data_IF_577692997225
#
_entry.id   IF_577692997225
#
_cell.length_a   1.000
_cell.length_b   1.000
_cell.length_c   1.000
_cell.angle_alpha   90.00
_cell.angle_beta   90.00
_cell.angle_gamma   90.00
#
_symmetry.space_group_name_H-M   'P 1'
#
loop_
_entity.id
_entity.type
_entity.pdbx_description
1 polymer ?
#
# COMPACT_ATOMS: atom_id res chain seq x y z
N UNK A 1 16.56 21.22 5.14
CA UNK A 1 15.03 22.44 4.92
C UNK A 1 14.89 22.16 6.36
N UNK A 2 14.85 23.48 6.80
CA UNK A 2 14.16 23.77 8.42
C UNK A 2 12.67 23.54 8.42
N UNK A 3 12.93 22.44 9.86
CA UNK A 3 11.27 22.06 10.25
C UNK A 3 10.22 23.08 10.43
N UNK A 4 10.34 24.44 9.79
CA UNK A 4 9.54 25.15 10.40
C UNK A 4 8.42 25.76 9.26
N UNK A 5 9.08 25.81 8.08
CA UNK A 5 7.56 26.10 6.86
C UNK A 5 6.79 26.01 6.87
N UNK A 6 6.50 24.57 6.87
CA UNK A 6 5.02 23.89 6.24
C UNK A 6 3.85 24.28 7.76
N UNK A 7 4.13 24.55 9.34
CA UNK A 7 3.32 24.82 9.84
C UNK A 7 2.81 26.21 9.98
N UNK A 8 3.49 26.78 9.11
CA UNK A 8 2.95 28.46 8.83
C UNK A 8 2.43 28.63 8.13
N UNK A 9 2.24 27.84 6.85
CA UNK A 9 0.77 28.10 6.67
C UNK A 9 -0.41 27.64 6.55
N UNK A 10 -1.57 28.23 6.97
CA UNK A 10 -3.15 27.67 6.77
C UNK A 10 -3.25 27.15 5.70
N UNK A 11 -3.28 26.00 4.87
CA UNK A 11 -3.88 25.97 3.48
C UNK A 11 -5.15 25.94 3.68
N UNK A 12 -5.76 25.72 2.71
CA UNK A 12 -6.98 25.63 2.21
C UNK A 12 -8.02 24.11 3.11
N UNK A 13 -8.95 24.02 3.02
CA UNK A 13 -9.50 22.43 3.07
C UNK A 13 -9.25 21.60 2.12
N UNK A 14 -10.05 22.39 0.79
CA UNK A 14 -8.80 21.64 -0.59
C UNK A 14 -7.88 21.65 -0.45
N UNK A 15 -6.60 21.95 -0.32
CA UNK A 15 -5.95 22.12 -0.16
C UNK A 15 -4.84 20.84 0.05
N UNK A 16 -5.19 20.61 1.59
CA UNK A 16 -5.30 19.54 2.60
C UNK A 16 -5.93 18.37 1.91
N UNK A 17 -7.13 18.22 1.39
CA UNK A 17 -7.71 17.34 0.56
C UNK A 17 -6.70 16.74 -0.25
N UNK A 18 -6.67 17.61 -1.42
CA UNK A 18 -5.68 17.35 -2.66
C UNK A 18 -4.68 16.59 -2.20
N UNK A 19 -3.88 16.98 -1.13
CA UNK A 19 -2.71 16.61 -1.05
C UNK A 19 -2.38 15.30 -0.01
N UNK A 20 -3.64 14.96 0.79
CA UNK A 20 -3.72 13.92 1.29
C UNK A 20 -4.01 12.62 0.26
N UNK A 21 -5.03 12.98 -0.83
CA UNK A 21 -5.16 12.04 -1.71
C UNK A 21 -3.97 12.11 -2.88
N UNK A 22 -2.89 12.68 -2.83
CA UNK A 22 -1.51 12.81 -3.88
C UNK A 22 -0.92 11.65 -3.05
N UNK A 23 -0.62 12.09 -1.51
CA UNK A 23 -0.27 11.10 -0.59
C UNK A 23 -0.48 9.52 -0.65
N UNK A 24 -1.74 9.32 -0.80
CA UNK A 24 -2.58 8.21 -0.88
C UNK A 24 -2.02 7.37 -1.90
N UNK A 25 -2.41 8.01 -3.10
CA UNK A 25 -1.61 7.59 -4.25
C UNK A 25 -0.18 6.70 -4.15
N UNK A 26 0.48 8.53 -3.53
CA UNK A 26 1.79 7.63 -3.66
C UNK A 26 2.39 6.60 -3.02
N UNK A 27 1.88 6.46 -1.46
CA UNK A 27 2.59 5.39 -1.09
C UNK A 27 1.84 3.96 -0.98
N UNK A 28 0.82 4.03 -1.99
CA UNK A 28 -0.13 3.00 -2.32
C UNK A 28 0.09 2.64 -3.81
N UNK A 29 1.21 3.78 -4.51
CA UNK A 29 1.32 3.04 -5.93
C UNK A 29 1.53 1.98 -6.52
N UNK A 30 2.07 1.47 -6.10
CA UNK A 30 2.40 -0.64 -6.10
C UNK A 30 0.57 -1.36 -6.23
N UNK A 31 0.10 -0.85 -5.36
CA UNK A 31 -1.24 -1.59 -5.07
C UNK A 31 -2.45 -0.99 -5.76
N UNK A 32 -2.01 0.34 -6.42
CA UNK A 32 -2.95 0.97 -7.51
C UNK A 32 -2.47 0.74 -8.81
N UNK A 33 -1.77 0.08 -8.97
CA UNK A 33 -1.52 -0.71 -10.19
C UNK A 33 -2.13 -2.03 -10.43
N UNK A 34 -1.74 -2.93 -8.81
CA UNK A 34 -2.76 -4.33 -9.09
C UNK A 34 -4.35 -4.25 -9.00
N UNK A 35 -4.86 -2.71 -8.46
CA UNK A 35 -6.52 -2.38 -8.57
C UNK A 35 -6.41 -2.42 -9.89
N UNK A 36 -6.08 -1.26 -10.95
CA UNK A 36 -6.26 -1.52 -12.52
C UNK A 36 -5.71 -2.75 -13.12
N UNK A 37 -5.26 -3.59 -12.45
CA UNK A 37 -5.24 -4.40 -13.56
C UNK A 37 -6.30 -5.90 -12.94
N UNK A 38 -6.84 -5.48 -11.69
CA UNK A 38 -8.02 -6.16 -11.51
C UNK A 38 -8.79 -5.92 -12.30
N UNK A 39 -9.26 -4.68 -11.97
CA UNK A 39 -10.65 -4.09 -12.72
C UNK A 39 -10.48 -4.57 -13.67
N UNK A 40 -9.27 -4.35 -14.78
CA UNK A 40 -9.15 -4.63 -16.54
C UNK A 40 -9.47 -6.12 -16.52
N UNK A 41 -9.22 -6.84 -15.55
CA UNK A 41 -9.48 -8.26 -15.80
C UNK A 41 -11.15 -8.54 -15.13
N UNK A 42 -11.48 -7.81 -14.22
CA UNK A 42 -13.19 -7.93 -14.27
C UNK A 42 -13.78 -7.44 -15.67
N UNK A 43 -13.75 -6.52 -16.27
CA UNK A 43 -14.67 -5.84 -17.26
C UNK A 43 -13.79 -6.94 -18.72
N UNK A 44 -12.91 -7.99 -18.89
CA UNK A 44 -13.10 -8.52 -19.55
C UNK A 44 -13.54 -9.66 -19.04
N UNK A 45 -13.40 -10.05 -18.57
CA UNK A 45 -14.01 -11.22 -17.72
C UNK A 45 -15.79 -11.31 -18.06
N UNK A 46 -16.28 -9.91 -17.46
CA UNK A 46 -17.58 -9.66 -18.03
C UNK A 46 -18.00 -10.00 -18.85
N UNK A 47 -17.09 -9.21 -19.81
CA UNK A 47 -17.76 -9.00 -21.57
C UNK A 47 -17.50 -10.41 -21.84
N UNK A 48 -16.62 -11.26 -21.57
CA UNK A 48 -16.62 -12.64 -22.01
C UNK A 48 -17.52 -13.75 -21.54
N UNK A 49 -18.03 -13.17 -20.05
CA UNK A 49 -19.60 -14.46 -19.31
C UNK A 49 -20.92 -13.69 -20.41
N UNK A 50 -21.08 -12.42 -20.74
CA UNK A 50 -22.29 -11.80 -21.55
C UNK A 50 -22.42 -12.34 -23.06
N UNK A 51 -21.31 -12.33 -23.96
CA UNK A 51 -21.01 -12.65 -24.96
C UNK A 51 -21.45 -14.36 -24.88
N UNK A 52 -21.15 -15.06 -24.14
CA UNK A 52 -21.02 -16.83 -24.01
C UNK A 52 -22.67 -16.96 -24.62
N UNK A 53 -22.94 -18.19 -25.24
CA UNK A 53 -24.18 -18.14 -25.96
C UNK A 53 -24.29 -19.54 -25.67
N UNK A 54 -23.07 -20.62 -25.04
CA UNK A 54 -23.35 -21.65 -24.83
C UNK A 54 -24.27 -22.27 -24.33
N UNK A 55 -24.89 -23.41 -23.81
CA UNK A 55 -26.18 -23.89 -24.06
C UNK A 55 -26.10 -24.58 -22.53
N UNK A 56 -24.36 -25.10 -21.86
CA UNK A 56 -24.35 -25.65 -20.86
C UNK A 56 -23.15 -25.17 -19.95
N UNK A 57 -23.08 -25.17 -19.02
CA UNK A 57 -21.97 -24.59 -18.32
C UNK A 57 -20.43 -25.16 -18.43
N UNK A 58 -19.32 -25.02 -19.50
CA UNK A 58 -18.64 -25.35 -20.14
C UNK A 58 -17.62 -24.75 -19.33
N UNK A 59 -16.11 -25.64 -19.44
CA UNK A 59 -14.64 -25.01 -18.74
C UNK A 59 -14.60 -23.06 -19.35
N UNK A 60 -14.94 -22.88 -20.27
CA UNK A 60 -14.85 -21.41 -20.89
C UNK A 60 -15.61 -20.85 -19.60
N UNK A 61 -16.95 -21.02 -19.19
CA UNK A 61 -17.61 -20.43 -18.62
C UNK A 61 -17.22 -20.16 -17.05
N UNK A 62 -16.64 -21.46 -16.28
CA UNK A 62 -15.82 -21.45 -15.08
C UNK A 62 -14.70 -20.76 -15.10
N UNK A 63 -14.06 -20.94 -15.81
CA UNK A 63 -12.79 -19.92 -16.39
C UNK A 63 -12.67 -18.44 -16.20
N UNK A 64 -13.72 -17.96 -16.82
CA UNK A 64 -13.97 -16.62 -16.64
C UNK A 64 -15.27 -15.87 -15.35
N UNK A 65 -15.60 -17.08 -15.26
CA UNK A 65 -16.58 -16.55 -13.91
C UNK A 65 -15.76 -16.45 -12.60
N UNK A 66 -14.45 -18.01 -12.51
CA UNK A 66 -13.79 -17.26 -11.65
C UNK A 66 -12.71 -15.99 -11.66
N UNK A 67 -12.32 -15.71 -13.06
CA UNK A 67 -11.26 -14.50 -13.30
C UNK A 67 -11.99 -13.31 -12.94
N UNK A 68 -13.75 -13.27 -13.08
CA UNK A 68 -14.08 -12.11 -12.82
C UNK A 68 -14.62 -11.95 -11.44
N UNK A 69 -14.92 -13.33 -10.70
CA UNK A 69 -14.77 -13.47 -9.40
C UNK A 69 -13.30 -12.65 -8.73
N UNK A 70 -12.68 -13.44 -9.17
CA UNK A 70 -11.11 -12.75 -8.86
C UNK A 70 -10.93 -11.36 -8.89
N UNK A 71 -11.08 -11.04 -10.36
CA UNK A 71 -10.92 -9.05 -10.61
C UNK A 71 -12.08 -8.34 -9.85
N UNK A 72 -12.75 -8.78 -9.68
CA UNK A 72 -14.00 -8.04 -8.31
C UNK A 72 -13.27 -7.82 -6.78
N UNK A 73 -12.72 -9.19 -6.48
CA UNK A 73 -12.11 -8.97 -5.03
C UNK A 73 -11.15 -8.52 -5.05
N UNK A 74 -9.91 -8.72 -6.07
CA UNK A 74 -8.68 -7.98 -5.72
C UNK A 74 -8.77 -6.55 -5.24
N UNK A 75 -9.39 -5.31 -5.74
CA UNK A 75 -9.54 -4.19 -5.63
C UNK A 75 -10.01 -4.18 -4.25
N UNK A 76 -11.00 -5.06 -4.20
CA UNK A 76 -11.08 -4.76 -2.51
C UNK A 76 -9.78 -5.07 -1.28
N UNK A 77 -9.05 -5.79 -1.37
CA UNK A 77 -8.22 -6.44 -0.85
C UNK A 77 -6.90 -5.25 -0.88
N UNK A 78 -6.76 -4.85 -1.89
CA UNK A 78 -5.89 -4.37 -2.41
C UNK A 78 -6.32 -2.48 -1.84
N UNK A 79 -7.12 -2.40 -2.24
CA UNK A 79 -7.38 -1.03 -1.30
C UNK A 79 -7.72 -0.98 -0.22
N UNK A 80 -7.70 -1.94 0.77
CA UNK A 80 -7.73 -2.39 2.33
C UNK A 80 -6.31 -2.33 2.39
N UNK A 81 -5.50 -2.92 1.96
CA UNK A 81 -4.26 -3.00 2.39
C UNK A 81 -3.04 -1.47 2.11
N UNK A 82 -4.00 -1.06 1.11
CA UNK A 82 -3.20 0.68 0.70
C UNK A 82 -3.93 1.69 1.57
N UNK A 83 -5.06 1.58 2.53
CA UNK A 83 -5.49 2.02 3.75
C UNK A 83 -4.42 1.95 4.60
N UNK A 84 -4.44 0.82 5.32
CA UNK A 84 -3.21 0.37 6.05
C UNK A 84 -1.86 0.99 5.67
N UNK A 85 -1.39 0.91 4.69
CA UNK A 85 0.03 1.07 3.88
C UNK A 85 -0.33 3.06 4.55
N UNK A 86 -1.20 3.82 4.33
CA UNK A 86 -0.79 5.08 4.20
C UNK A 86 -1.25 5.20 5.79
N UNK A 87 -1.73 4.60 6.68
CA UNK A 87 -1.72 4.88 8.55
C UNK A 87 -0.50 4.75 8.89
N UNK A 88 0.58 3.74 8.14
CA UNK A 88 1.76 3.51 8.87
C UNK A 88 2.49 4.60 8.22
N UNK A 89 2.26 5.04 6.82
CA UNK A 89 2.64 6.17 6.33
C UNK A 89 3.15 7.45 7.02
N UNK A 90 1.81 7.89 7.50
CA UNK A 90 1.35 8.81 8.97
C UNK A 90 2.00 8.80 10.22
N UNK A 91 1.61 7.57 10.74
CA UNK A 91 2.31 7.33 11.71
C UNK A 91 3.94 7.11 11.93
N UNK A 92 4.45 6.65 10.75
CA UNK A 92 6.50 6.60 10.42
C UNK A 92 6.37 8.23 10.23
N UNK A 93 5.73 9.07 9.45
CA UNK A 93 6.14 10.54 9.36
C UNK A 93 6.47 11.35 10.46
N UNK A 94 5.01 11.23 11.31
CA UNK A 94 5.34 11.63 12.82
C UNK A 94 6.10 11.10 13.82
N UNK A 95 6.84 10.24 13.62
CA UNK A 95 7.47 9.60 14.33
C UNK A 95 9.45 10.20 14.17
N UNK A 96 9.38 9.42 12.68
CA UNK A 96 10.29 10.72 12.02
C UNK A 96 10.66 12.06 12.74
N UNK A 97 9.58 12.69 12.24
CA UNK A 97 9.81 14.36 12.61
C UNK A 97 9.83 14.92 13.98
N UNK A 98 9.51 13.83 15.10
CA UNK A 98 9.75 14.14 16.36
C UNK A 98 11.52 13.73 16.57
N UNK A 99 11.43 12.43 16.12
CA UNK A 99 12.99 11.69 16.82
C UNK A 99 13.82 11.57 15.91
N UNK A 100 13.65 12.16 14.54
CA UNK A 100 14.78 11.80 13.41
C UNK A 100 14.63 10.61 12.98
N UNK A 101 15.55 10.62 12.15
CA UNK A 101 15.99 8.80 11.67
C UNK A 101 16.78 8.05 12.93
N UNK A 102 15.99 6.91 13.20
CA UNK A 102 16.37 5.87 14.02
C UNK A 102 15.99 4.51 13.14
N UNK A 103 17.13 3.55 12.92
CA UNK A 103 16.70 2.16 12.24
C UNK A 103 15.33 1.63 13.00
N UNK A 104 15.34 1.97 14.67
CA UNK A 104 14.50 1.04 15.15
C UNK A 104 12.70 1.69 14.26
N UNK A 105 12.38 2.83 14.47
CA UNK A 105 11.10 3.00 13.61
C UNK A 105 10.94 2.67 12.01
N UNK A 106 11.46 1.94 11.54
CA UNK A 106 11.82 1.66 10.05
C UNK A 106 11.64 0.40 10.24
N UNK A 107 12.52 -0.28 10.86
CA UNK A 107 12.79 -2.20 10.77
C UNK A 107 11.66 -2.63 10.73
N UNK A 108 10.26 -2.27 11.58
CA UNK A 108 9.23 -3.03 11.35
C UNK A 108 8.65 -3.01 10.06
N UNK A 109 9.00 -2.32 8.74
CA UNK A 109 8.50 -2.25 8.12
C UNK A 109 9.10 -3.10 6.28
N UNK A 110 10.71 -2.96 7.15
CA UNK A 110 11.26 -3.44 5.94
C UNK A 110 10.85 -4.59 5.21
N UNK A 111 9.76 -5.55 5.71
CA UNK A 111 9.35 -7.31 5.26
C UNK A 111 8.80 -7.04 4.29
N UNK A 112 7.71 -6.11 3.39
CA UNK A 112 7.12 -6.03 2.33
C UNK A 112 7.48 -5.12 1.73
N UNK A 113 7.45 -4.86 0.66
CA UNK A 113 7.50 -3.78 -0.84
C UNK A 113 6.85 -2.92 -0.45
N UNK A 114 5.35 -3.17 -0.24
CA UNK A 114 4.44 -1.70 0.01
C UNK A 114 4.51 -1.09 1.36
N UNK A 115 5.12 -1.79 2.39
CA UNK A 115 5.39 -1.04 3.55
C UNK A 115 6.40 -0.20 3.25
N UNK A 116 7.69 -0.80 2.64
CA UNK A 116 9.05 0.44 2.32
C UNK A 116 8.90 1.59 1.79
N UNK A 117 7.82 1.22 0.35
CA UNK A 117 7.33 2.45 0.28
C UNK A 117 6.73 3.48 0.64
N UNK A 118 5.57 2.72 1.73
CA UNK A 118 5.05 3.93 2.33
C UNK A 118 6.51 4.48 3.34
N UNK A 119 7.09 3.68 3.94
CA UNK A 119 8.18 4.34 4.58
C UNK A 119 9.08 5.43 4.03
N UNK A 120 9.77 4.79 2.60
CA UNK A 120 10.28 5.60 2.10
C UNK A 120 9.64 7.15 1.69
N UNK A 121 7.99 7.43 1.54
CA UNK A 121 7.46 8.60 1.20
C UNK A 121 7.38 9.32 2.06
N UNK A 122 7.29 8.67 3.23
CA UNK A 122 6.95 9.16 4.77
C UNK A 122 8.71 10.23 5.01
N UNK A 123 9.92 9.24 4.65
CA UNK A 123 10.77 9.56 4.93
C UNK A 123 11.08 10.92 3.84
N UNK A 124 11.07 10.62 2.46
CA UNK A 124 11.53 11.91 1.59
C UNK A 124 10.63 13.01 1.84
N UNK A 125 9.31 13.16 2.51
CA UNK A 125 8.43 13.99 3.36
C UNK A 125 9.19 14.77 4.17
N UNK A 126 10.17 14.58 5.07
CA UNK A 126 11.28 14.95 5.73
C UNK A 126 12.63 14.96 5.38
N UNK A 127 12.84 14.70 4.18
CA UNK A 127 14.39 14.89 4.10
C UNK A 127 15.32 13.95 4.56
N UNK A 128 14.69 12.34 4.35
CA UNK A 128 15.66 11.61 5.13
C UNK A 128 15.82 10.09 4.50
N UNK A 129 15.26 10.10 3.35
CA UNK A 129 14.71 9.09 2.49
C UNK A 129 16.42 8.45 1.95
N UNK A 130 18.07 8.89 1.82
CA UNK A 130 18.55 8.40 1.73
C UNK A 130 19.16 7.48 2.48
N UNK A 131 18.71 7.43 3.90
CA UNK A 131 19.16 7.44 5.38
C UNK A 131 18.38 6.04 5.58
N UNK A 132 17.10 5.77 5.03
CA UNK A 132 16.16 4.77 5.00
C UNK A 132 16.62 3.65 4.09
N UNK A 133 17.29 4.50 2.69
CA UNK A 133 17.59 3.70 2.07
C UNK A 133 18.44 2.76 2.13
N UNK A 134 19.53 3.29 2.59
CA UNK A 134 20.58 2.75 3.08
C UNK A 134 20.85 1.67 3.58
N UNK A 135 19.86 2.06 5.02
CA UNK A 135 19.49 0.98 6.13
C UNK A 135 18.89 0.09 5.43
N UNK A 136 17.67 0.03 4.70
CA UNK A 136 17.11 -0.97 3.90
C UNK A 136 17.91 -2.02 3.13
N UNK A 137 18.92 -1.18 2.17
CA UNK A 137 20.08 -1.95 1.65
C UNK A 137 21.32 -2.09 2.98
N UNK A 138 21.25 -2.03 3.65
CA UNK A 138 22.40 -2.66 5.12
C UNK A 138 21.51 -4.27 4.96
N UNK A 139 20.58 -3.92 5.45
CA UNK A 139 19.69 -5.32 5.61
C UNK A 139 19.00 -5.91 4.43
N UNK A 140 20.01 -6.19 3.54
CA UNK A 140 19.84 -6.69 2.27
C UNK A 140 18.72 -6.75 1.53
N UNK A 141 17.90 -5.54 1.48
CA UNK A 141 16.52 -5.42 0.50
C UNK A 141 17.22 -4.92 -0.24
N UNK A 142 16.27 -4.66 -1.74
CA UNK A 142 16.59 -4.21 -3.06
C UNK A 142 15.37 -3.99 -3.44
N UNK A 143 15.70 -3.53 -4.66
CA UNK A 143 14.28 -2.78 -5.25
C UNK A 143 13.14 -4.34 -6.12
N UNK A 144 14.33 -5.09 -6.68
CA UNK A 144 14.09 -6.53 -6.84
C UNK A 144 12.99 -7.38 -5.83
N UNK A 145 13.18 -7.12 -4.86
CA UNK A 145 13.01 -7.61 -3.83
C UNK A 145 10.92 -7.00 -3.32
N UNK A 146 10.44 -7.92 -4.42
CA UNK A 146 8.76 -7.31 -4.59
C UNK A 146 8.01 -8.75 -3.70
N UNK A 147 8.16 -9.54 -3.49
CA UNK A 147 6.90 -10.82 -2.22
C UNK A 147 7.61 -10.30 -0.73
N UNK A 148 6.88 -10.48 -0.29
CA UNK A 148 7.07 -10.45 1.50
C UNK A 148 8.12 -11.43 1.69
N UNK A 149 8.83 -11.06 3.05
CA UNK A 149 10.01 -11.95 3.70
C UNK A 149 9.29 -13.31 3.89
N UNK A 150 8.01 -12.83 4.43
CA UNK A 150 7.29 -13.75 5.48
C UNK A 150 6.47 -15.05 4.85
N UNK A 151 6.37 -14.17 3.12
CA UNK A 151 5.31 -15.29 2.70
C UNK A 151 6.58 -16.42 2.06
N UNK A 152 7.58 -16.09 2.00
CA UNK A 152 8.52 -17.13 1.24
C UNK A 152 9.21 -17.80 2.26
N UNK A 153 9.20 -17.18 3.48
CA UNK A 153 9.42 -18.04 4.57
C UNK A 153 8.61 -19.51 5.36
N UNK A 154 7.30 -18.69 4.91
CA UNK A 154 5.60 -19.52 5.47
C UNK A 154 4.76 -18.99 4.77
N UNK A 155 4.30 -19.98 3.97
CA UNK A 155 3.71 -19.53 2.99
C UNK A 155 2.25 -20.00 3.56
N UNK A 156 1.78 -20.60 4.59
CA UNK A 156 0.89 -20.64 5.29
C UNK A 156 -0.26 -19.52 5.89
N UNK A 157 0.75 -18.55 6.22
CA UNK A 157 0.51 -17.47 6.89
C UNK A 157 -0.57 -16.64 6.23
N UNK A 158 -0.91 -16.93 5.30
CA UNK A 158 -2.08 -16.30 4.50
C UNK A 158 -3.67 -16.83 4.91
N UNK A 159 -3.25 -18.24 5.37
CA UNK A 159 -4.81 -18.32 6.26
C UNK A 159 -4.58 -18.07 7.94
N UNK A 160 -3.64 -17.12 8.23
CA UNK A 160 -4.28 -16.77 9.63
C UNK A 160 -4.45 -15.70 10.00
N UNK A 161 -5.44 -15.87 11.23
CA UNK A 161 -6.37 -14.33 11.18
C UNK A 161 -5.53 -13.55 11.37
N UNK A 162 -4.50 -13.52 12.02
CA UNK A 162 -2.95 -12.38 12.70
C UNK A 162 -2.78 -11.62 11.23
N UNK A 163 -2.64 -12.03 9.74
CA UNK A 163 -2.31 -11.54 8.61
C UNK A 163 -3.12 -10.75 8.20
N UNK A 164 -4.39 -11.29 8.47
CA UNK A 164 -5.99 -10.48 7.90
C UNK A 164 -5.88 -9.27 8.39
N UNK A 165 -5.94 -9.22 10.12
CA UNK A 165 -5.92 -8.04 10.99
C UNK A 165 -5.02 -7.48 10.36
N UNK A 166 -3.72 -7.82 10.20
CA UNK A 166 -2.58 -6.40 9.81
C UNK A 166 -3.04 -5.65 8.53
N UNK A 167 -3.50 -6.24 7.86
CA UNK A 167 -3.51 -6.47 6.23
C UNK A 167 -5.20 -5.41 6.27
N UNK A 168 -6.45 -5.89 6.60
CA UNK A 168 -7.47 -5.47 6.22
C UNK A 168 -7.67 -4.35 7.72
N UNK A 169 -7.47 -4.86 8.49
CA UNK A 169 -7.95 -4.18 9.69
C UNK A 169 -6.81 -3.42 10.43
N UNK A 170 -6.18 -2.54 9.69
CA UNK A 170 -5.45 -1.59 10.15
C UNK A 170 -6.04 -0.24 10.84
N UNK A 171 -5.43 -0.17 12.50
CA UNK A 171 -6.24 1.21 13.06
C UNK A 171 -5.95 2.55 12.71
N UNK A 172 -6.52 3.32 12.25
CA UNK A 172 -6.78 4.42 11.74
C UNK A 172 -5.91 5.56 12.68
N UNK A 173 -4.91 5.97 12.02
CA UNK A 173 -3.69 6.68 12.70
C UNK A 173 -4.27 8.20 12.30
N UNK A 174 -4.27 9.35 13.53
CA UNK A 174 -4.16 10.79 12.89
C UNK A 174 -2.98 11.68 12.92
N UNK A 175 -2.42 12.42 12.02
CA UNK A 175 -1.64 13.02 11.88
C UNK A 175 -1.52 14.25 12.91
N UNK A 176 -0.02 14.24 13.98
CA UNK A 176 -0.22 15.33 14.81
C UNK A 176 0.78 16.48 14.36
N UNK A 177 1.61 16.14 13.71
CA UNK A 177 2.76 17.46 13.29
C UNK A 177 2.25 18.32 11.97
N UNK A 178 1.40 17.64 10.64
CA UNK A 178 1.14 17.73 9.85
C UNK A 178 -0.60 17.52 8.96
N UNK A 179 -0.68 18.25 7.79
CA UNK A 179 -2.32 18.14 8.00
C UNK A 179 -2.01 17.23 6.53
N UNK A 180 -0.88 16.61 5.89
CA UNK A 180 -0.73 15.42 5.16
C UNK A 180 0.20 14.73 5.34
#
# INVERSE_FOLDING_TARGET
MSKTKIAELKPSKLTIGINRFIRFVFVSSALQIIVGLSVWLFVVGVRELLQYQGLAWDLYFYKWAFLTWIGMAIPLFAEMDAFGRYQNYKMVKDKLHLMGFDPRLVRPFMYSNCQRIAILVAANDLGCEDEVKKYFYQQGYRWYHIFPDTWIKKPLILFTKLFWEKILFTKYYQLKYFYW
#
